data_IF_582799628895
#
_entry.id   IF_582799628895
#
_cell.length_a   1.000
_cell.length_b   1.000
_cell.length_c   1.000
_cell.angle_alpha   90.00
_cell.angle_beta   90.00
_cell.angle_gamma   90.00
#
_symmetry.space_group_name_H-M   'P 1'
#
loop_
_entity.id
_entity.type
_entity.pdbx_description
1 polymer ?
#
# COMPACT_ATOMS: atom_id res chain seq x y z
N UNK A 1 -76.26 3.45 6.62
CA UNK A 1 -76.85 3.01 8.35
C UNK A 1 -75.70 2.25 8.65
N UNK A 2 -74.58 2.55 9.16
CA UNK A 2 -73.64 1.28 10.33
C UNK A 2 -73.16 0.06 9.50
N UNK A 3 -72.02 0.11 8.72
CA UNK A 3 -70.99 -0.47 9.74
C UNK A 3 -69.92 -1.43 10.17
N UNK A 4 -69.32 -2.40 9.27
CA UNK A 4 -67.84 -2.22 10.49
C UNK A 4 -66.92 -3.96 8.80
N UNK A 5 -66.07 -3.41 8.67
CA UNK A 5 -64.76 -3.92 8.42
C UNK A 5 -64.28 -4.93 9.51
N UNK A 6 -63.36 -5.79 9.53
CA UNK A 6 -62.17 -5.36 9.43
C UNK A 6 -60.75 -6.02 8.67
N UNK A 7 -60.01 -5.63 8.07
CA UNK A 7 -59.11 -6.23 7.83
C UNK A 7 -57.75 -7.12 8.79
N UNK A 8 -57.51 -7.90 8.38
CA UNK A 8 -56.56 -8.63 8.60
C UNK A 8 -55.28 -8.86 7.48
N UNK A 9 -54.13 -7.68 7.88
CA UNK A 9 -52.61 -7.56 7.45
C UNK A 9 -51.93 -8.63 8.38
N UNK A 10 -51.56 -9.67 6.89
CA UNK A 10 -50.66 -10.35 7.88
C UNK A 10 -49.16 -10.38 7.33
N UNK A 11 -48.64 -9.21 8.71
CA UNK A 11 -47.05 -8.35 8.32
C UNK A 11 -46.15 -10.15 8.75
N UNK A 12 -45.74 -10.32 7.93
CA UNK A 12 -44.29 -11.18 8.16
C UNK A 12 -43.38 -10.63 8.82
N UNK A 13 -43.21 -10.61 9.94
CA UNK A 13 -41.81 -10.83 10.67
C UNK A 13 -41.11 -11.66 10.58
N UNK A 14 -39.73 -10.86 9.32
CA UNK A 14 -38.24 -11.37 9.18
C UNK A 14 -37.46 -11.58 10.16
N UNK A 15 -37.64 -12.07 11.30
CA UNK A 15 -36.37 -12.13 12.40
C UNK A 15 -35.07 -11.94 11.62
N UNK A 16 -34.75 -10.57 11.87
CA UNK A 16 -32.95 -10.78 11.75
C UNK A 16 -32.39 -11.36 13.20
N UNK A 17 -31.97 -12.74 12.93
CA UNK A 17 -30.67 -13.41 13.72
C UNK A 17 -29.58 -12.54 13.01
N UNK A 18 -29.25 -11.56 14.10
CA UNK A 18 -27.85 -10.88 13.52
C UNK A 18 -27.67 -12.13 15.23
N UNK A 19 -26.46 -13.32 14.07
CA UNK A 19 -25.57 -13.67 14.86
C UNK A 19 -24.11 -13.17 14.94
N UNK A 20 -23.79 -12.54 16.26
CA UNK A 20 -22.99 -12.16 16.84
C UNK A 20 -21.79 -13.31 16.45
N UNK A 21 -20.79 -13.29 15.65
CA UNK A 21 -19.74 -14.00 15.87
C UNK A 21 -19.28 -13.88 16.57
N UNK A 22 -18.90 -14.29 17.71
CA UNK A 22 -18.68 -13.87 19.50
C UNK A 22 -17.16 -15.05 18.52
N UNK A 23 -16.49 -14.24 18.27
CA UNK A 23 -15.15 -14.96 17.89
C UNK A 23 -14.51 -16.08 19.57
N UNK A 24 -14.74 -16.95 19.37
CA UNK A 24 -14.05 -18.15 20.13
C UNK A 24 -12.47 -17.84 20.32
N UNK A 25 -11.88 -17.07 20.52
CA UNK A 25 -10.50 -17.21 20.93
C UNK A 25 -10.24 -18.20 21.67
N UNK A 26 -10.07 -19.34 21.45
CA UNK A 26 -8.98 -20.09 21.74
C UNK A 26 -8.28 -19.77 22.63
N UNK A 27 -8.09 -19.61 23.94
CA UNK A 27 -7.14 -19.01 24.97
C UNK A 27 -5.95 -20.11 24.75
N UNK A 28 -5.44 -20.41 24.30
CA UNK A 28 -4.01 -21.54 23.95
C UNK A 28 -3.52 -21.07 24.95
N UNK A 29 -2.95 -22.08 25.57
CA UNK A 29 -2.06 -21.43 27.18
C UNK A 29 -1.32 -20.84 26.45
N UNK A 30 -0.83 -19.64 27.13
CA UNK A 30 0.34 -18.83 26.97
C UNK A 30 1.72 -19.62 26.85
N UNK A 31 2.03 -19.50 26.53
CA UNK A 31 3.82 -20.16 26.11
C UNK A 31 4.76 -19.54 26.76
N UNK A 32 5.43 -20.24 27.27
CA UNK A 32 6.49 -19.45 28.08
C UNK A 32 7.30 -18.33 27.03
N UNK A 33 7.36 -16.80 27.87
CA UNK A 33 8.04 -16.18 27.10
C UNK A 33 9.39 -15.91 27.46
N UNK A 34 10.18 -15.73 26.18
CA UNK A 34 11.84 -15.50 25.96
C UNK A 34 11.64 -13.50 25.22
N UNK A 35 12.29 -13.30 26.21
CA UNK A 35 12.13 -11.65 25.47
C UNK A 35 13.69 -11.41 25.00
N UNK A 36 14.10 -10.55 24.02
CA UNK A 36 15.09 -10.38 23.46
C UNK A 36 15.72 -9.00 24.22
N UNK A 37 16.72 -9.37 25.13
CA UNK A 37 17.69 -8.50 25.87
C UNK A 37 18.75 -7.87 25.23
N UNK A 38 18.92 -8.37 24.00
CA UNK A 38 20.76 -7.89 22.96
C UNK A 38 21.57 -8.10 23.95
N UNK A 39 21.95 -8.49 25.04
CA UNK A 39 22.80 -8.33 26.43
C UNK A 39 23.95 -9.20 25.05
N UNK A 40 24.46 -9.35 24.51
CA UNK A 40 25.87 -9.86 23.65
C UNK A 40 26.33 -8.69 22.86
N UNK A 41 27.44 -8.68 22.93
CA UNK A 41 28.23 -7.95 22.29
C UNK A 41 27.82 -7.45 20.97
N UNK A 42 28.10 -6.23 20.38
CA UNK A 42 27.29 -5.64 19.58
C UNK A 42 27.53 -6.39 18.25
N UNK A 43 28.46 -7.62 17.92
CA UNK A 43 28.57 -8.09 16.57
C UNK A 43 27.99 -9.65 16.72
N UNK A 44 27.27 -10.07 17.88
CA UNK A 44 26.09 -11.14 18.08
C UNK A 44 24.71 -11.21 17.88
N UNK A 45 24.13 -11.30 17.23
CA UNK A 45 23.08 -10.80 16.69
C UNK A 45 21.74 -12.14 16.77
N UNK A 46 22.47 -13.50 16.56
CA UNK A 46 21.92 -14.71 16.61
C UNK A 46 21.10 -14.81 17.72
N UNK A 47 20.02 -15.54 17.33
CA UNK A 47 19.01 -16.26 18.60
C UNK A 47 19.67 -17.19 19.31
N UNK A 48 20.39 -17.90 18.86
CA UNK A 48 21.43 -18.99 19.82
C UNK A 48 22.07 -19.21 20.06
N UNK A 49 22.47 -17.36 20.21
CA UNK A 49 23.18 -16.83 21.72
C UNK A 49 22.31 -16.43 22.50
N UNK A 50 22.24 -17.63 23.71
CA UNK A 50 22.12 -17.54 24.64
C UNK A 50 21.43 -16.01 26.09
N UNK A 51 22.86 -15.22 25.40
CA UNK A 51 22.95 -13.75 26.04
C UNK A 51 22.16 -12.78 25.61
N UNK A 52 21.53 -13.31 24.12
CA UNK A 52 20.41 -12.19 23.61
C UNK A 52 19.03 -12.39 24.64
N UNK A 53 19.13 -13.55 25.20
CA UNK A 53 17.73 -13.87 25.76
C UNK A 53 17.82 -13.62 27.34
N UNK A 54 16.67 -13.10 27.31
CA UNK A 54 16.32 -13.37 29.62
C UNK A 54 15.96 -14.74 29.75
N UNK A 55 15.33 -15.74 28.79
CA UNK A 55 15.35 -16.97 28.77
C UNK A 55 15.09 -17.80 27.21
N UNK A 56 16.37 -18.53 27.20
CA UNK A 56 16.45 -19.05 25.38
C UNK A 56 15.26 -19.41 24.86
N UNK A 57 14.67 -19.22 23.87
CA UNK A 57 13.47 -19.48 22.99
C UNK A 57 13.58 -21.03 23.24
N UNK A 58 12.08 -21.73 22.92
CA UNK A 58 12.15 -23.04 23.10
C UNK A 58 10.55 -23.24 22.28
N UNK A 59 10.55 -24.02 21.43
CA UNK A 59 9.18 -24.51 20.50
C UNK A 59 8.11 -24.62 21.44
N UNK A 60 6.93 -23.78 21.15
CA UNK A 60 5.48 -22.99 21.65
C UNK A 60 5.95 -21.53 22.11
N UNK A 61 7.48 -21.25 22.72
CA UNK A 61 7.24 -20.12 23.49
C UNK A 61 6.87 -18.78 22.79
N UNK A 62 6.77 -17.58 23.19
CA UNK A 62 5.84 -16.27 22.93
C UNK A 62 7.68 -16.00 22.57
N UNK A 63 7.88 -15.07 21.65
CA UNK A 63 9.00 -14.19 21.97
C UNK A 63 8.71 -12.67 21.44
N UNK A 64 9.65 -12.50 22.63
CA UNK A 64 9.19 -10.80 23.18
C UNK A 64 10.05 -10.02 22.62
N UNK A 65 10.35 -8.95 21.30
CA UNK A 65 11.19 -7.70 20.85
C UNK A 65 10.44 -6.76 22.15
N UNK A 66 11.16 -6.54 23.30
CA UNK A 66 10.72 -5.57 23.92
C UNK A 66 11.52 -4.04 23.63
N UNK A 67 10.58 -3.24 23.71
CA UNK A 67 10.54 -1.88 24.12
C UNK A 67 12.14 -1.63 25.07
N UNK A 68 12.79 -0.62 24.72
CA UNK A 68 13.89 0.23 25.72
C UNK A 68 14.76 0.77 25.15
N UNK A 69 15.67 1.81 25.95
CA UNK A 69 16.53 2.69 25.69
C UNK A 69 17.24 2.28 24.44
N UNK A 70 17.62 3.50 23.61
CA UNK A 70 18.54 3.06 22.16
C UNK A 70 20.05 2.60 22.80
N UNK A 71 19.96 0.93 22.64
CA UNK A 71 20.96 0.21 22.92
C UNK A 71 21.45 0.20 21.47
N UNK A 72 22.89 0.77 21.76
CA UNK A 72 23.59 0.61 19.73
C UNK A 72 24.17 -0.48 19.79
N UNK A 73 23.25 -1.61 20.50
CA UNK A 73 23.60 -2.78 20.38
C UNK A 73 22.51 -3.92 20.07
N UNK A 74 21.02 -3.34 19.73
CA UNK A 74 19.42 -3.67 19.62
C UNK A 74 19.60 -4.70 18.22
N UNK A 75 20.76 -4.94 17.46
CA UNK A 75 21.19 -5.23 16.36
C UNK A 75 20.14 -5.64 15.50
N UNK A 76 20.34 -6.44 14.60
CA UNK A 76 19.00 -7.07 13.56
C UNK A 76 18.89 -8.20 13.59
N UNK A 77 18.11 -8.88 14.99
CA UNK A 77 18.00 -10.06 15.12
C UNK A 77 17.72 -10.82 14.33
N UNK A 78 18.75 -11.91 14.19
CA UNK A 78 18.91 -12.88 13.04
C UNK A 78 18.51 -14.40 13.69
N UNK A 79 17.09 -15.14 12.93
CA UNK A 79 16.69 -16.48 13.35
C UNK A 79 17.77 -17.30 13.03
N UNK A 80 18.46 -18.10 13.83
CA UNK A 80 19.45 -19.20 13.42
C UNK A 80 19.04 -20.44 14.06
N UNK A 81 18.21 -20.65 14.93
CA UNK A 81 17.32 -21.59 15.50
C UNK A 81 16.94 -22.68 14.19
N UNK A 82 16.80 -24.26 14.50
CA UNK A 82 16.40 -24.79 13.26
C UNK A 82 15.10 -24.24 12.73
N UNK A 83 15.25 -24.50 11.47
CA UNK A 83 14.32 -23.86 10.15
C UNK A 83 12.56 -24.78 11.06
N UNK A 84 11.78 -23.81 10.90
CA UNK A 84 10.05 -23.96 10.97
C UNK A 84 10.16 -24.33 11.98
N UNK A 85 10.62 -23.75 13.39
CA UNK A 85 10.59 -23.99 14.59
C UNK A 85 9.12 -23.27 15.25
N UNK A 86 8.90 -23.87 15.71
CA UNK A 86 7.08 -23.59 16.36
C UNK A 86 7.28 -22.50 17.16
N UNK A 87 6.59 -21.21 17.19
CA UNK A 87 6.63 -20.07 18.57
C UNK A 87 5.18 -19.51 18.74
N UNK A 88 4.36 -19.77 19.64
CA UNK A 88 3.60 -19.42 19.99
C UNK A 88 2.77 -17.72 19.63
N UNK A 89 3.54 -16.66 19.75
CA UNK A 89 3.94 -15.67 19.33
C UNK A 89 5.10 -14.77 18.89
N UNK A 90 4.92 -13.89 17.92
CA UNK A 90 6.13 -13.05 18.22
C UNK A 90 5.38 -11.53 18.14
N UNK A 91 5.77 -10.84 19.49
CA UNK A 91 5.74 -9.42 19.58
C UNK A 91 6.78 -8.55 19.80
N UNK A 92 6.68 -7.68 19.13
CA UNK A 92 7.41 -6.20 18.58
C UNK A 92 7.04 -5.50 19.62
N UNK A 93 7.40 -4.73 19.91
CA UNK A 93 7.17 -3.27 20.52
C UNK A 93 7.98 -1.86 20.10
N UNK A 94 8.61 -2.04 19.18
CA UNK A 94 9.65 -0.69 18.39
C UNK A 94 10.55 -1.00 16.89
N UNK A 95 10.87 -0.77 16.25
CA UNK A 95 11.56 -0.40 15.13
C UNK A 95 13.04 -1.98 14.65
N UNK A 96 12.28 -3.01 14.92
CA UNK A 96 13.57 -4.11 14.56
C UNK A 96 13.35 -4.35 13.45
N UNK A 97 14.79 -4.60 12.98
CA UNK A 97 14.50 -5.46 11.53
C UNK A 97 14.93 -7.22 12.14
N UNK A 98 14.42 -8.26 12.13
CA UNK A 98 14.04 -9.36 12.51
C UNK A 98 14.24 -10.02 10.70
N UNK A 99 15.49 -10.61 10.87
CA UNK A 99 15.34 -12.08 9.32
C UNK A 99 16.11 -13.20 9.87
N UNK A 100 16.68 -14.19 9.03
CA UNK A 100 17.03 -15.55 9.37
C UNK A 100 15.92 -16.74 8.90
N UNK A 101 15.95 -18.03 9.81
CA UNK A 101 15.41 -19.33 9.42
C UNK A 101 13.66 -19.37 8.95
N UNK A 102 13.27 -19.69 8.50
CA UNK A 102 11.45 -19.96 8.78
C UNK A 102 11.09 -20.14 10.11
N UNK A 103 10.10 -19.94 10.35
CA UNK A 103 9.23 -20.19 11.72
C UNK A 103 7.22 -20.82 11.39
N UNK A 104 7.13 -21.18 12.64
CA UNK A 104 5.79 -21.46 12.33
C UNK A 104 5.08 -20.74 13.56
N UNK A 105 4.07 -20.08 13.30
CA UNK A 105 3.68 -19.26 14.33
C UNK A 105 1.66 -18.83 14.53
N UNK A 106 1.69 -18.79 15.78
CA UNK A 106 0.05 -18.42 15.68
C UNK A 106 -0.32 -16.91 15.84
N UNK A 107 0.63 -16.39 16.05
CA UNK A 107 0.47 -15.15 15.63
C UNK A 107 1.54 -13.83 16.11
N UNK A 108 1.05 -12.71 15.19
CA UNK A 108 2.34 -11.87 15.10
C UNK A 108 2.20 -11.01 15.19
N UNK A 109 2.27 -9.89 16.75
CA UNK A 109 1.88 -8.61 17.24
C UNK A 109 2.78 -7.32 17.21
N UNK A 110 2.45 -6.48 16.45
CA UNK A 110 3.51 -5.29 16.57
C UNK A 110 3.00 -3.98 16.62
N UNK A 111 3.46 -4.19 18.22
CA UNK A 111 3.16 -2.81 19.29
C UNK A 111 3.75 -1.33 18.65
N UNK A 112 4.89 -1.57 17.71
CA UNK A 112 6.21 -0.32 17.77
C UNK A 112 4.36 0.86 16.46
N UNK A 113 4.98 1.93 17.19
CA UNK A 113 4.39 3.13 16.48
C UNK A 113 5.03 3.37 14.99
N UNK A 114 5.90 2.92 14.93
CA UNK A 114 6.88 3.17 13.48
C UNK A 114 7.00 2.35 12.90
N UNK A 115 8.26 1.95 12.30
CA UNK A 115 8.11 0.50 11.60
C UNK A 115 8.76 -0.33 11.66
N UNK A 116 8.20 -1.45 11.24
CA UNK A 116 8.99 -3.02 12.42
C UNK A 116 9.08 -3.51 10.57
N UNK A 117 10.31 -4.34 10.61
CA UNK A 117 10.71 -5.69 9.53
C UNK A 117 10.35 -6.98 10.25
N UNK A 118 9.57 -7.67 9.66
CA UNK A 118 9.94 -8.94 10.11
C UNK A 118 10.27 -9.79 8.59
N UNK A 119 11.24 -10.45 8.41
CA UNK A 119 11.77 -11.21 7.32
C UNK A 119 11.96 -12.40 6.92
N UNK A 120 11.31 -12.83 8.43
CA UNK A 120 11.48 -14.13 8.09
C UNK A 120 10.28 -14.74 7.41
N UNK A 121 10.55 -16.17 6.46
CA UNK A 121 9.12 -16.85 6.20
C UNK A 121 8.22 -17.36 7.51
N UNK A 122 7.14 -16.70 7.13
CA UNK A 122 6.08 -17.54 8.40
C UNK A 122 5.21 -18.65 7.52
N UNK A 123 4.79 -19.86 8.62
CA UNK A 123 3.95 -20.60 8.34
C UNK A 123 3.04 -20.76 9.46
N UNK A 124 1.47 -20.97 8.70
CA UNK A 124 0.71 -21.02 9.52
C UNK A 124 0.82 -22.50 10.30
N UNK A 125 0.21 -22.45 11.77
CA UNK A 125 0.44 -23.81 12.41
C UNK A 125 -1.10 -24.52 11.73
N UNK A 126 -0.43 -25.23 10.86
CA UNK A 126 -1.65 -26.45 10.08
C UNK A 126 -2.67 -25.96 9.75
N UNK A 127 -3.66 -26.18 10.41
CA UNK A 127 -4.90 -25.77 9.74
C UNK A 127 -5.60 -24.64 10.51
N UNK A 128 -4.78 -24.42 11.86
CA UNK A 128 -5.02 -23.19 12.72
C UNK A 128 -5.06 -21.75 12.35
N UNK A 129 -5.78 -21.01 13.23
CA UNK A 129 -5.93 -19.67 12.26
C UNK A 129 -4.54 -18.58 13.09
N UNK A 130 -3.71 -18.50 12.16
CA UNK A 130 -2.80 -17.33 12.51
C UNK A 130 -3.38 -15.22 12.77
N UNK A 131 -2.66 -15.44 13.22
CA UNK A 131 -3.20 -13.73 13.41
C UNK A 131 -1.92 -12.71 13.33
N UNK A 132 -2.50 -11.67 12.57
CA UNK A 132 -1.24 -10.42 12.17
C UNK A 132 -1.93 -9.03 12.96
N UNK A 133 -1.60 -8.73 14.03
CA UNK A 133 -2.11 -7.53 14.50
C UNK A 133 -1.08 -6.04 14.52
N UNK A 134 -1.52 -5.46 14.02
CA UNK A 134 -0.50 -3.60 14.00
C UNK A 134 -1.27 -3.06 14.79
N UNK A 135 -0.96 -2.57 16.11
CA UNK A 135 -1.77 -2.26 17.49
C UNK A 135 -2.12 -0.76 17.31
N UNK A 136 -1.01 -0.13 16.91
CA UNK A 136 -0.97 1.25 16.48
C UNK A 136 -0.97 1.82 15.47
N UNK A 137 -1.99 3.11 15.14
CA UNK A 137 -2.58 3.68 13.96
C UNK A 137 -0.98 3.92 12.67
N UNK A 138 -0.33 4.26 13.50
CA UNK A 138 1.00 4.71 12.71
C UNK A 138 1.77 3.47 12.44
N UNK A 139 1.40 2.33 13.20
CA UNK A 139 2.56 1.63 12.87
C UNK A 139 2.57 0.38 11.29
N UNK A 140 3.75 0.75 11.09
CA UNK A 140 3.96 -0.38 9.79
C UNK A 140 4.54 -1.66 9.68
N UNK A 141 4.32 -2.67 9.81
CA UNK A 141 4.35 -3.94 9.91
C UNK A 141 4.94 -4.40 8.09
N UNK A 142 6.25 -4.40 8.12
CA UNK A 142 7.00 -5.37 6.61
C UNK A 142 7.08 -6.73 7.16
N UNK A 143 6.15 -7.04 5.85
CA UNK A 143 6.52 -9.02 6.22
C UNK A 143 6.94 -9.27 4.39
N UNK A 144 8.29 -8.94 4.22
CA UNK A 144 8.93 -9.50 2.92
C UNK A 144 9.50 -10.90 2.75
N UNK A 145 9.08 -11.91 3.88
CA UNK A 145 9.57 -13.17 3.61
C UNK A 145 8.32 -13.61 3.47
N UNK A 146 8.51 -14.87 2.83
CA UNK A 146 7.37 -15.85 2.35
C UNK A 146 6.12 -15.95 3.44
N UNK A 147 4.72 -15.95 3.38
CA UNK A 147 3.67 -16.55 4.14
C UNK A 147 3.09 -17.58 3.72
N UNK A 148 2.80 -19.07 4.12
CA UNK A 148 2.91 -20.06 4.03
C UNK A 148 1.98 -21.00 4.69
N UNK A 149 1.63 -21.81 4.11
CA UNK A 149 0.88 -22.89 5.09
C UNK A 149 -0.98 -23.09 4.71
N UNK A 150 -1.45 -23.82 5.07
CA UNK A 150 -3.12 -23.89 5.40
C UNK A 150 -3.93 -23.25 5.69
N UNK A 151 -3.72 -22.86 7.11
CA UNK A 151 -4.67 -22.41 8.04
C UNK A 151 -4.84 -20.94 7.49
N UNK A 152 -6.32 -20.62 7.99
CA UNK A 152 -6.66 -19.00 7.83
C UNK A 152 -5.91 -18.03 8.08
N UNK A 153 -5.35 -16.93 7.54
CA UNK A 153 -4.62 -15.86 8.17
C UNK A 153 -5.77 -14.15 8.47
N UNK A 154 -5.65 -13.88 9.57
CA UNK A 154 -6.40 -12.69 10.30
C UNK A 154 -5.34 -11.68 10.41
N UNK A 155 -5.71 -10.85 9.58
CA UNK A 155 -5.19 -9.56 9.80
C UNK A 155 -5.90 -8.57 10.42
N UNK A 156 -5.65 -7.89 11.63
CA UNK A 156 -6.03 -6.96 12.23
C UNK A 156 -5.13 -5.79 12.54
N UNK A 157 -6.28 -4.96 13.75
CA UNK A 157 -5.35 -3.45 14.22
C UNK A 157 -4.95 -2.57 13.54
N UNK A 158 -5.21 -1.20 13.82
CA UNK A 158 -5.40 0.26 13.06
C UNK A 158 -4.12 0.48 11.92
N UNK A 159 -3.12 -0.56 12.33
CA UNK A 159 -1.89 0.02 11.71
C UNK A 159 -1.83 -0.57 10.05
N UNK A 160 -0.63 -0.26 9.23
CA UNK A 160 -0.37 -0.89 8.28
C UNK A 160 0.33 -2.23 7.99
N UNK A 161 0.25 -3.29 7.32
CA UNK A 161 0.71 -4.76 7.20
C UNK A 161 1.43 -5.00 5.64
N UNK A 162 2.03 -5.03 5.25
CA UNK A 162 3.19 -4.86 4.45
C UNK A 162 3.45 -6.18 3.66
N UNK A 163 2.51 -7.18 2.49
CA UNK A 163 2.54 -8.44 2.06
C UNK A 163 3.47 -8.31 1.20
N UNK A 164 4.95 -8.55 0.79
CA UNK A 164 5.84 -7.50 -0.25
C UNK A 164 6.50 -8.88 -1.00
N UNK A 165 6.09 -10.22 -0.47
CA UNK A 165 6.87 -11.55 -1.19
C UNK A 165 5.95 -11.96 -2.60
N UNK A 166 6.42 -11.73 -4.04
CA UNK A 166 5.88 -12.42 -4.80
C UNK A 166 5.58 -13.73 -4.82
N UNK A 167 5.70 -14.56 -3.92
CA UNK A 167 5.68 -15.78 -3.56
C UNK A 167 5.05 -16.44 -2.71
N UNK A 168 3.96 -15.51 -1.91
CA UNK A 168 3.06 -16.34 -0.99
C UNK A 168 2.44 -17.70 -0.70
N UNK A 169 2.02 -18.55 -0.21
CA UNK A 169 1.81 -19.57 -0.63
C UNK A 169 0.52 -20.40 0.08
N UNK A 170 0.20 -18.98 1.35
CA UNK A 170 -0.99 -19.50 2.08
C UNK A 170 -1.90 -19.96 1.46
N UNK A 171 -2.61 -20.71 1.65
CA UNK A 171 -4.18 -20.98 0.87
C UNK A 171 -5.51 -21.20 1.79
N UNK A 172 -5.13 -21.10 3.12
CA UNK A 172 -6.14 -20.72 3.66
C UNK A 172 -7.09 -19.22 3.87
N UNK A 173 -7.84 -19.16 4.13
CA UNK A 173 -8.76 -17.99 4.15
C UNK A 173 -7.78 -16.37 4.68
N UNK A 174 -7.76 -15.50 3.78
CA UNK A 174 -7.03 -14.37 4.22
C UNK A 174 -8.51 -13.44 4.51
N UNK A 175 -8.50 -12.86 6.01
CA UNK A 175 -9.42 -11.86 6.65
C UNK A 175 -8.65 -10.66 6.72
N UNK A 176 -9.19 -9.79 6.35
CA UNK A 176 -9.03 -8.55 6.97
C UNK A 176 -10.01 -7.74 7.90
N UNK A 177 -9.75 -7.59 9.04
CA UNK A 177 -10.79 -6.90 9.67
C UNK A 177 -10.42 -5.66 10.38
N UNK A 178 -9.47 -4.66 10.43
CA UNK A 178 -9.21 -3.42 10.77
C UNK A 178 -8.27 -3.09 9.70
N UNK A 179 -7.74 -1.63 9.99
CA UNK A 179 -6.68 -1.47 9.71
C UNK A 179 -6.23 -1.06 8.01
N UNK A 180 -5.20 -1.18 7.37
CA UNK A 180 -4.97 -1.07 6.33
C UNK A 180 -3.80 -2.61 5.76
N UNK A 181 -4.34 -3.42 4.90
CA UNK A 181 -3.30 -4.78 4.45
C UNK A 181 -2.88 -4.29 3.01
N UNK A 182 -1.49 -3.97 3.02
CA UNK A 182 -1.01 -3.60 1.78
C UNK A 182 -0.78 -4.71 1.17
N UNK A 183 -1.08 -5.06 -0.35
CA UNK A 183 -0.23 -6.58 -1.03
C UNK A 183 0.78 -5.84 -2.59
N UNK A 184 2.14 -5.62 -1.96
CA UNK A 184 3.01 -5.49 -3.24
C UNK A 184 3.17 -6.68 -4.23
N UNK A 185 3.43 -7.89 -3.17
CA UNK A 185 3.87 -9.33 -3.51
C UNK A 185 2.50 -10.15 -4.32
N UNK A 186 2.43 -11.19 -4.00
CA UNK A 186 1.30 -11.96 -4.39
C UNK A 186 0.94 -13.10 -3.37
N UNK A 187 -0.24 -13.45 -3.37
CA UNK A 187 -1.42 -14.25 -2.79
C UNK A 187 -2.40 -15.11 -3.54
N UNK A 188 -2.02 -15.55 -4.72
CA UNK A 188 -2.79 -16.50 -5.77
C UNK A 188 -3.75 -17.59 -5.25
N UNK A 189 -3.07 -18.01 -4.03
CA UNK A 189 -3.61 -19.17 -3.46
C UNK A 189 -4.75 -18.98 -2.43
N UNK A 190 -5.21 -17.68 -2.06
CA UNK A 190 -5.49 -17.55 -0.98
C UNK A 190 -6.73 -16.35 -1.40
N UNK A 191 -8.00 -16.88 -0.78
CA UNK A 191 -9.50 -16.16 -0.82
C UNK A 191 -9.47 -15.16 0.03
N UNK A 192 -9.65 -13.39 -0.48
CA UNK A 192 -9.27 -12.48 0.79
C UNK A 192 -10.76 -12.11 0.88
N UNK A 193 -11.34 -12.07 2.60
CA UNK A 193 -12.48 -11.53 3.25
C UNK A 193 -12.02 -10.05 3.42
N UNK A 194 -12.60 -8.66 3.30
CA UNK A 194 -12.77 -8.13 3.83
C UNK A 194 -13.73 -7.66 4.85
N UNK A 195 -13.73 -7.52 5.92
CA UNK A 195 -15.17 -7.52 6.91
C UNK A 195 -15.00 -6.13 7.47
N UNK A 196 -14.13 -5.27 7.37
CA UNK A 196 -13.35 -3.81 8.07
C UNK A 196 -12.01 -3.60 7.50
N UNK A 197 -11.72 -2.38 6.80
CA UNK A 197 -10.15 -1.56 7.10
C UNK A 197 -10.06 -1.15 5.37
N UNK A 198 -8.95 -1.49 5.12
CA UNK A 198 -8.75 -0.97 3.39
C UNK A 198 -7.95 -1.83 2.95
N UNK A 199 -8.05 -2.91 2.10
CA UNK A 199 -7.31 -3.80 1.11
C UNK A 199 -6.50 -3.02 0.17
N UNK A 200 -5.46 -2.68 0.26
CA UNK A 200 -4.07 -1.82 -0.69
C UNK A 200 -3.55 -2.88 -1.78
N UNK A 201 -4.30 -3.06 -2.88
CA UNK A 201 -3.27 -3.72 -4.29
C UNK A 201 -2.72 -3.07 -4.94
N UNK A 202 -1.45 -3.32 -5.12
CA UNK A 202 -0.34 -2.67 -5.57
C UNK A 202 0.77 -3.69 -6.57
N UNK A 203 1.46 -2.71 -7.22
CA UNK A 203 2.66 -3.66 -8.04
C UNK A 203 2.18 -4.95 -8.92
N UNK A 204 0.98 -4.93 -9.15
CA UNK A 204 0.12 -6.10 -10.65
C UNK A 204 0.07 -7.66 -9.28
N UNK A 205 0.19 -6.75 -8.67
CA UNK A 205 -0.12 -8.21 -7.36
C UNK A 205 -1.21 -9.00 -7.82
N UNK A 206 -1.39 -10.21 -7.95
CA UNK A 206 -1.96 -11.35 -8.11
C UNK A 206 -2.88 -12.37 -6.69
N UNK A 207 -4.09 -12.08 -6.32
CA UNK A 207 -4.62 -12.41 -5.27
C UNK A 207 -5.72 -13.85 -5.58
N UNK A 208 -6.30 -14.49 -5.21
CA UNK A 208 -7.45 -15.15 -5.09
C UNK A 208 -8.75 -14.58 -5.77
N UNK A 209 -9.58 -14.95 -5.06
CA UNK A 209 -11.02 -14.32 -4.65
C UNK A 209 -10.71 -13.08 -4.03
N UNK A 210 -11.09 -11.98 -4.46
CA UNK A 210 -11.88 -11.26 -3.25
C UNK A 210 -13.27 -10.81 -3.23
N UNK A 211 -13.64 -10.64 -1.45
CA UNK A 211 -14.89 -10.55 -1.34
C UNK A 211 -14.83 -9.02 -0.29
N UNK A 212 -15.82 -8.02 -0.54
CA UNK A 212 -15.64 -6.92 0.64
C UNK A 212 -17.17 -7.37 0.92
N UNK A 213 -16.89 -7.72 2.28
CA UNK A 213 -18.58 -7.71 3.04
C UNK A 213 -19.20 -7.17 4.13
N UNK A 214 -17.57 -6.17 4.76
CA UNK A 214 -17.83 -5.15 5.85
C UNK A 214 -18.29 -3.64 4.69
N UNK A 215 -19.44 -2.90 5.64
CA UNK A 215 -19.69 -1.69 5.53
C UNK A 215 -18.79 -1.09 5.50
N UNK A 216 -17.85 -0.83 6.25
CA UNK A 216 -16.23 -0.63 6.23
C UNK A 216 -15.16 -0.72 5.45
N UNK A 217 -15.79 -1.68 5.02
CA UNK A 217 -14.22 -2.39 3.98
C UNK A 217 -14.43 -1.16 2.76
N UNK A 218 -12.84 -0.88 2.61
CA UNK A 218 -12.26 -0.43 1.44
C UNK A 218 -11.67 -1.27 0.71
N UNK A 219 -12.01 -1.36 -0.63
CA UNK A 219 -10.75 -1.61 -1.92
C UNK A 219 -9.84 -0.70 -2.49
N UNK A 220 -8.80 -0.79 -2.41
CA UNK A 220 -8.08 0.52 -3.11
C UNK A 220 -7.00 0.48 -3.49
N UNK A 221 -5.94 0.63 -4.20
CA UNK A 221 -4.89 1.20 -5.08
C UNK A 221 -3.82 2.08 -5.02
N UNK A 222 -4.57 2.40 -4.35
CA UNK A 222 -3.88 4.50 -4.21
C UNK A 222 -2.71 3.73 -2.57
N UNK A 223 -1.53 3.27 -3.14
CA UNK A 223 -0.29 3.32 -2.15
C UNK A 223 0.02 4.21 -2.18
N UNK A 224 0.72 4.58 -0.62
CA UNK A 224 1.20 5.73 0.47
C UNK A 224 2.14 5.15 0.69
N UNK A 225 2.68 4.20 1.28
CA UNK A 225 4.15 3.38 1.45
C UNK A 225 4.79 3.87 0.64
N UNK A 226 4.65 3.86 -0.94
CA UNK A 226 5.81 3.53 -1.53
C UNK A 226 5.56 3.99 -2.85
N UNK A 227 5.93 4.30 -4.32
CA UNK A 227 5.27 4.51 -5.65
C UNK A 227 5.41 2.82 -6.10
N UNK A 228 4.43 2.41 -6.39
CA UNK A 228 4.09 1.62 -7.16
C UNK A 228 2.78 1.27 -7.93
N UNK A 229 2.71 0.56 -9.05
CA UNK A 229 1.80 0.40 -9.89
C UNK A 229 0.32 0.05 -9.08
N UNK A 230 -0.64 1.19 -9.48
CA UNK A 230 -2.01 1.11 -9.59
C UNK A 230 -3.01 -0.01 -10.02
N UNK A 231 -2.39 -1.17 -10.02
CA UNK A 231 -3.29 -2.80 -10.79
C UNK A 231 -3.02 -3.84 -9.96
N UNK A 232 -3.96 -4.09 -9.59
CA UNK A 232 -3.64 -5.91 -9.24
C UNK A 232 -4.65 -6.72 -10.30
N UNK A 233 -4.82 -8.38 -9.72
CA UNK A 233 -5.41 -9.44 -10.56
C UNK A 233 -5.83 -10.12 -9.33
N UNK A 234 -7.41 -10.37 -9.60
CA UNK A 234 -7.96 -11.20 -8.89
C UNK A 234 -8.53 -12.73 -9.55
N UNK A 235 -9.10 -13.75 -9.11
CA UNK A 235 -10.43 -14.56 -9.40
C UNK A 235 -11.85 -13.95 -9.65
N UNK A 236 -12.53 -14.20 -8.42
CA UNK A 236 -13.70 -13.43 -8.62
C UNK A 236 -13.64 -12.14 -7.70
N UNK A 237 -14.19 -11.05 -8.08
CA UNK A 237 -14.19 -9.55 -7.14
C UNK A 237 -16.00 -9.67 -7.26
N UNK A 238 -16.38 -9.48 -5.92
CA UNK A 238 -17.21 -9.24 -5.06
C UNK A 238 -17.25 -8.29 -4.32
N UNK A 239 -18.21 -6.99 -4.64
CA UNK A 239 -18.07 -6.33 -3.62
C UNK A 239 -19.94 -5.80 -3.15
N UNK A 240 -19.73 -6.14 -2.05
CA UNK A 240 -20.83 -6.24 -0.81
C UNK A 240 -21.83 -4.59 -0.97
N UNK A 241 -22.97 -4.66 -0.42
CA UNK A 241 -23.30 -3.44 0.15
C UNK A 241 -23.10 -2.59 1.31
N UNK A 242 -22.50 -1.22 1.16
CA UNK A 242 -22.16 -0.32 1.62
C UNK A 242 -20.51 -0.16 1.91
N UNK A 243 -19.90 -1.37 0.93
CA UNK A 243 -18.15 -1.73 0.87
C UNK A 243 -17.62 -0.69 0.04
N UNK A 244 -16.41 -0.11 0.49
CA UNK A 244 -16.63 1.41 -0.83
C UNK A 244 -15.26 0.47 -1.67
N UNK A 245 -15.15 0.86 -2.93
CA UNK A 245 -14.37 0.78 -4.02
C UNK A 245 -13.80 2.23 -4.70
N UNK A 246 -12.51 2.05 -4.31
CA UNK A 246 -11.47 3.63 -4.23
C UNK A 246 -11.20 3.48 -5.31
N UNK A 247 -11.26 4.70 -6.63
CA UNK A 247 -10.86 5.01 -7.70
C UNK A 247 -9.83 6.30 -7.35
N UNK A 248 -9.06 5.97 -7.78
CA UNK A 248 -7.81 6.83 -7.10
C UNK A 248 -6.57 7.68 -9.17
N UNK A 249 -6.68 8.48 -9.67
CA UNK A 249 -6.28 8.94 -10.97
C UNK A 249 -4.89 10.02 -10.28
N UNK A 250 -3.73 9.15 -10.80
CA UNK A 250 -2.17 9.80 -10.69
C UNK A 250 -1.71 10.02 -12.32
N UNK A 251 -2.43 9.49 -13.26
CA UNK A 251 -1.64 9.74 -14.74
C UNK A 251 -3.12 9.24 -15.50
N UNK A 252 -2.67 9.32 -16.68
CA UNK A 252 -3.29 8.86 -18.21
C UNK A 252 -3.23 7.37 -18.18
N UNK A 253 -1.89 6.97 -18.13
CA UNK A 253 -1.89 5.15 -18.21
C UNK A 253 -2.56 4.33 -16.99
N UNK A 254 -3.26 3.23 -18.15
CA UNK A 254 -3.58 2.23 -16.77
C UNK A 254 -2.39 1.99 -14.99
N UNK A 255 -1.45 1.79 -15.37
CA UNK A 255 -0.54 1.54 -13.90
C UNK A 255 -0.85 3.08 -13.54
N UNK A 256 -1.23 4.08 -13.80
CA UNK A 256 -1.22 5.23 -13.04
C UNK A 256 -2.70 5.87 -12.02
N UNK A 257 -3.76 4.77 -12.75
CA UNK A 257 -5.18 4.75 -11.99
C UNK A 257 -5.36 3.69 -11.44
N UNK A 258 -6.45 3.45 -10.30
CA UNK A 258 -7.04 2.05 -9.76
C UNK A 258 -7.62 1.74 -10.56
N UNK A 259 -7.13 0.17 -11.18
CA UNK A 259 -8.11 -0.70 -12.20
C UNK A 259 -7.76 -1.98 -11.54
N UNK A 260 -8.77 -3.12 -11.77
CA UNK A 260 -8.46 -4.35 -11.46
C UNK A 260 -8.99 -5.42 -12.47
N UNK A 261 -7.79 -6.38 -12.56
CA UNK A 261 -8.32 -7.31 -13.33
C UNK A 261 -9.04 -8.36 -12.75
N UNK A 262 -10.56 -8.75 -13.04
CA UNK A 262 -11.11 -9.93 -12.39
C UNK A 262 -11.92 -10.72 -13.77
N UNK A 263 -11.89 -12.18 -13.24
CA UNK A 263 -12.75 -13.44 -14.10
C UNK A 263 -14.23 -13.38 -13.45
N UNK A 264 -14.50 -12.46 -12.62
CA UNK A 264 -15.87 -12.66 -12.61
C UNK A 264 -16.02 -11.52 -11.80
N UNK A 265 -17.15 -10.73 -11.96
CA UNK A 265 -17.82 -9.56 -11.23
C UNK A 265 -18.95 -9.13 -10.39
N UNK A 266 -19.24 -9.27 -9.23
CA UNK A 266 -20.42 -9.27 -8.74
C UNK A 266 -20.23 -8.06 -7.81
N UNK A 267 -21.61 -7.38 -7.72
CA UNK A 267 -21.79 -5.73 -7.10
C UNK A 267 -22.82 -5.35 -7.19
N UNK A 268 -22.94 -5.50 -5.34
CA UNK A 268 -24.20 -5.93 -4.96
C UNK A 268 -24.67 -4.39 -3.88
N UNK A 269 -24.52 -3.85 -4.80
CA UNK A 269 -24.56 -2.08 -3.96
C UNK A 269 -23.92 -1.42 -3.35
N UNK A 270 -22.57 -2.27 -4.03
CA UNK A 270 -21.29 -1.12 -3.37
C UNK A 270 -21.21 0.40 -3.72
N UNK A 271 -20.24 1.41 -2.64
CA UNK A 271 -19.94 2.42 -3.00
C UNK A 271 -18.58 2.56 -3.92
N UNK A 272 -19.14 3.63 -5.19
CA UNK A 272 -17.69 3.73 -5.84
C UNK A 272 -17.11 5.21 -5.63
N UNK A 273 -16.08 5.62 -5.43
CA UNK A 273 -15.57 6.64 -4.70
C UNK A 273 -14.57 6.92 -5.67
N UNK A 274 -14.46 8.10 -6.38
CA UNK A 274 -13.62 8.62 -7.65
C UNK A 274 -12.81 9.66 -7.05
N UNK A 275 -11.52 9.89 -6.80
CA UNK A 275 -10.66 10.82 -6.70
C UNK A 275 -9.67 11.45 -7.62
N UNK A 276 -9.80 12.49 -8.48
CA UNK A 276 -8.64 13.11 -9.18
C UNK A 276 -7.66 14.26 -8.79
N UNK A 277 -7.27 14.32 -7.64
CA UNK A 277 -7.21 15.61 -6.90
C UNK A 277 -5.65 15.35 -8.07
N UNK A 278 -5.29 14.33 -8.01
CA UNK A 278 -3.34 14.35 -8.76
C UNK A 278 -3.60 14.94 -10.06
N UNK A 279 -4.42 14.01 -10.60
CA UNK A 279 -4.38 13.96 -12.35
C UNK A 279 -6.27 14.39 -12.30
N UNK A 280 -6.65 14.79 -13.41
CA UNK A 280 -8.13 15.00 -13.81
C UNK A 280 -7.75 14.61 -15.35
N UNK A 281 -8.63 13.63 -15.67
CA UNK A 281 -8.73 12.97 -17.02
C UNK A 281 -9.67 13.95 -18.05
N UNK A 282 -8.96 14.14 -19.19
CA UNK A 282 -9.99 14.95 -20.08
C UNK A 282 -11.43 14.46 -20.18
N UNK A 283 -11.86 15.49 -20.86
CA UNK A 283 -13.24 15.18 -21.35
C UNK A 283 -13.54 13.69 -22.64
N UNK A 284 -14.10 13.01 -22.83
CA UNK A 284 -13.75 11.42 -23.38
C UNK A 284 -12.77 10.55 -23.44
N UNK A 285 -11.75 10.48 -22.13
CA UNK A 285 -10.91 10.09 -22.15
C UNK A 285 -11.83 8.83 -21.24
N UNK A 286 -11.48 7.37 -21.55
CA UNK A 286 -12.21 6.23 -21.15
C UNK A 286 -11.05 5.66 -19.98
N UNK A 287 -11.29 5.40 -18.61
CA UNK A 287 -10.60 4.53 -17.87
C UNK A 287 -11.35 3.07 -17.75
N UNK A 288 -10.45 2.53 -17.84
CA UNK A 288 -11.23 0.72 -17.55
C UNK A 288 -10.48 0.43 -16.07
N UNK A 289 -11.28 0.53 -14.93
CA UNK A 289 -11.61 0.30 -13.98
C UNK A 289 -11.82 -0.53 -12.91
N UNK A 290 -12.56 -1.45 -13.55
CA UNK A 290 -12.75 -3.20 -13.65
C UNK A 290 -12.91 -3.50 -14.91
N UNK A 291 -11.55 -4.38 -14.97
CA UNK A 291 -10.95 -5.32 -16.15
C UNK A 291 -11.25 -6.85 -16.34
N UNK A 292 -13.23 -7.57 -16.70
CA UNK A 292 -13.63 -8.82 -16.67
C UNK A 292 -13.47 -9.30 -17.35
N UNK A 293 -12.07 -10.14 -17.59
CA UNK A 293 -11.63 -11.20 -18.33
C UNK A 293 -12.45 -12.40 -18.77
N UNK A 294 -13.49 -12.62 -17.72
CA UNK A 294 -14.36 -13.75 -17.84
C UNK A 294 -15.34 -13.54 -18.71
N UNK A 295 -16.12 -14.65 -18.75
CA UNK A 295 -17.10 -14.66 -19.79
C UNK A 295 -18.61 -13.95 -19.56
N UNK A 296 -18.85 -14.10 -18.28
CA UNK A 296 -19.65 -13.77 -17.68
C UNK A 296 -20.21 -12.12 -18.17
N UNK A 297 -21.18 -11.45 -17.63
CA UNK A 297 -21.19 -10.15 -17.89
C UNK A 297 -20.92 -9.71 -16.19
N UNK A 298 -20.81 -8.38 -16.09
CA UNK A 298 -20.73 -7.96 -14.71
C UNK A 298 -22.33 -8.31 -14.15
N UNK A 299 -22.54 -8.52 -12.62
CA UNK A 299 -23.57 -8.72 -12.17
C UNK A 299 -23.87 -7.82 -11.56
N UNK A 300 -25.20 -7.06 -11.32
CA UNK A 300 -25.49 -5.80 -10.64
C UNK A 300 -24.78 -4.52 -11.06
N UNK A 301 -24.66 -3.30 -10.37
CA UNK A 301 -24.33 -2.15 -10.28
C UNK A 301 -23.76 -1.59 -8.85
N UNK A 302 -22.95 -0.21 -8.68
CA UNK A 302 -22.59 0.09 -7.62
C UNK A 302 -24.21 1.43 -7.39
N UNK A 303 -24.19 1.15 -6.16
CA UNK A 303 -25.55 2.08 -5.22
C UNK A 303 -25.77 3.30 -6.08
N UNK A 304 -26.38 3.44 -6.65
CA UNK A 304 -27.55 4.65 -7.28
C UNK A 304 -26.82 5.02 -8.39
N UNK A 305 -25.80 3.87 -9.02
CA UNK A 305 -25.44 4.57 -10.15
C UNK A 305 -25.41 3.17 -11.56
N UNK A 306 -27.01 3.51 -11.87
CA UNK A 306 -27.11 2.53 -13.26
C UNK A 306 -26.31 2.76 -14.34
N UNK A 307 -26.39 2.15 -15.26
CA UNK A 307 -25.45 2.40 -16.83
C UNK A 307 -26.05 3.64 -17.63
N UNK A 308 -24.93 4.47 -17.68
CA UNK A 308 -25.07 5.68 -17.87
C UNK A 308 -24.84 6.74 -16.90
N UNK A 309 -25.24 6.33 -15.76
CA UNK A 309 -25.05 7.52 -14.40
C UNK A 309 -23.99 8.27 -14.54
N UNK A 310 -23.93 9.49 -13.76
CA UNK A 310 -23.02 10.58 -13.59
C UNK A 310 -22.29 10.12 -12.36
N UNK A 311 -20.98 9.81 -12.19
CA UNK A 311 -20.16 9.90 -11.24
C UNK A 311 -19.55 11.01 -10.92
N UNK A 312 -19.46 11.74 -10.02
CA UNK A 312 -18.77 12.68 -9.43
C UNK A 312 -17.19 12.88 -8.53
N UNK A 313 -16.37 12.82 -9.30
CA UNK A 313 -14.81 13.26 -8.30
C UNK A 313 -15.33 13.57 -6.89
N UNK A 314 -14.67 12.83 -5.75
CA UNK A 314 -15.04 13.45 -4.39
C UNK A 314 -14.10 14.27 -4.13
N UNK A 315 -13.08 14.39 -4.92
CA UNK A 315 -12.27 15.95 -4.34
C UNK A 315 -12.50 17.24 -5.60
N UNK A 316 -12.76 16.91 -6.73
CA UNK A 316 -13.17 17.68 -7.71
C UNK A 316 -14.25 17.96 -7.94
N UNK A 317 -15.31 18.30 -7.15
CA UNK A 317 -17.07 18.36 -8.04
C UNK A 317 -17.35 18.74 -9.82
N UNK A 318 -16.31 19.30 -10.27
CA UNK A 318 -16.04 20.02 -11.59
C UNK A 318 -15.64 18.49 -12.52
N UNK A 319 -15.44 17.64 -12.23
CA UNK A 319 -15.00 16.54 -12.56
C UNK A 319 -15.63 15.60 -12.74
N UNK A 320 -16.80 15.20 -13.42
CA UNK A 320 -17.62 14.21 -13.81
C UNK A 320 -17.18 13.05 -15.03
N UNK A 321 -18.02 11.88 -14.62
CA UNK A 321 -17.74 10.89 -15.42
C UNK A 321 -18.96 10.05 -15.89
N UNK A 322 -19.51 9.42 -17.29
CA UNK A 322 -20.24 9.02 -17.01
C UNK A 322 -19.49 6.95 -17.13
N UNK A 323 -20.68 6.15 -16.35
CA UNK A 323 -20.20 4.78 -15.99
C UNK A 323 -20.76 4.29 -16.48
N UNK A 324 -20.22 2.95 -17.08
CA UNK A 324 -20.50 1.51 -18.00
C UNK A 324 -20.19 0.29 -17.28
N UNK A 325 -21.11 -0.44 -17.06
CA UNK A 325 -20.94 -1.99 -17.10
C UNK A 325 -20.80 -3.12 -18.27
N UNK A 326 -20.97 -2.25 -19.07
CA UNK A 326 -21.39 -3.01 -21.07
C UNK A 326 -20.00 -3.01 -21.53
N UNK A 327 -18.84 -1.90 -21.21
CA UNK A 327 -17.81 -1.73 -22.64
C UNK A 327 -16.66 -2.63 -22.22
N UNK A 328 -15.70 -2.33 -22.97
CA UNK A 328 -14.97 -3.67 -23.48
C UNK A 328 -15.17 -4.28 -24.83
N UNK A 329 -14.30 -5.15 -24.81
CA UNK A 329 -14.18 -6.71 -26.06
C UNK A 329 -15.30 -7.73 -25.26
N UNK A 330 -16.49 -7.96 -25.44
CA UNK A 330 -17.14 -8.54 -24.89
C UNK A 330 -18.04 -8.57 -23.91
N UNK A 331 -18.13 -6.54 -24.09
CA UNK A 331 -19.09 -6.42 -23.29
C UNK A 331 -19.39 -6.07 -21.45
N UNK A 332 -17.90 -6.88 -20.93
CA UNK A 332 -18.19 -7.34 -19.56
C UNK A 332 -17.54 -6.07 -18.75
N UNK A 333 -16.50 -5.10 -19.30
CA UNK A 333 -15.74 -3.76 -18.40
C UNK A 333 -17.10 -2.79 -18.02
N UNK A 334 -16.24 -2.57 -16.52
CA UNK A 334 -16.44 -1.14 -16.01
C UNK A 334 -15.99 -0.19 -16.42
N UNK A 335 -16.47 0.75 -17.14
CA UNK A 335 -15.72 1.70 -17.28
C UNK A 335 -15.78 3.97 -16.86
N UNK A 336 -15.17 4.32 -17.07
CA UNK A 336 -15.38 5.75 -16.35
C UNK A 336 -14.91 6.71 -17.73
N UNK A 337 -15.97 7.09 -18.56
CA UNK A 337 -15.72 8.07 -19.50
C UNK A 337 -15.53 9.73 -19.30
N UNK A 338 -14.70 10.06 -19.26
CA UNK A 338 -14.74 12.17 -18.51
C UNK A 338 -15.74 12.57 -19.73
N UNK A 339 -16.30 13.53 -18.87
CA UNK A 339 -17.57 14.72 -19.50
C UNK A 339 -17.14 15.79 -19.49
N UNK A 340 -17.74 16.33 -20.71
CA UNK A 340 -17.56 17.97 -20.93
C UNK A 340 -17.35 18.84 -19.81
N UNK A 341 -16.36 19.26 -19.93
CA UNK A 341 -16.10 20.48 -18.54
C UNK A 341 -14.92 19.86 -18.13
N UNK A 342 -14.36 18.89 -17.94
CA UNK A 342 -13.25 18.27 -17.42
C UNK A 342 -12.19 19.06 -18.41
N UNK A 343 -11.79 19.87 -16.75
CA UNK A 343 -10.09 20.55 -17.93
C UNK A 343 -9.44 19.69 -18.90
N UNK A 344 -8.23 20.42 -19.39
CA UNK A 344 -7.36 19.81 -20.35
C UNK A 344 -6.26 18.79 -19.52
N UNK A 345 -6.34 17.47 -19.14
CA UNK A 345 -5.95 16.36 -18.63
C UNK A 345 -4.48 16.50 -18.28
N UNK A 346 -5.09 17.43 -17.27
CA UNK A 346 -3.47 18.44 -16.52
C UNK A 346 -3.14 17.52 -14.99
N UNK A 347 -1.68 17.29 -15.01
CA UNK A 347 -1.32 16.50 -13.60
C UNK A 347 -1.54 17.72 -12.65
N UNK A 348 -1.79 17.18 -11.34
CA UNK A 348 -2.33 17.79 -10.27
C UNK A 348 -1.25 18.38 -9.48
N UNK A 349 -0.26 19.29 -10.11
CA UNK A 349 1.10 19.40 -9.22
C UNK A 349 0.75 20.05 -8.19
N UNK A 350 1.21 19.12 -7.07
CA UNK A 350 2.02 19.96 -6.38
C UNK A 350 3.07 20.67 -5.98
N UNK A 351 3.56 21.00 -6.87
CA UNK A 351 4.89 21.85 -6.79
C UNK A 351 5.44 22.45 -5.32
N UNK A 352 5.69 21.33 -4.45
CA UNK A 352 6.02 22.51 -3.44
C UNK A 352 7.58 21.85 -3.66
N UNK A 353 8.38 23.09 -4.27
CA UNK A 353 10.15 23.49 -4.78
C UNK A 353 9.93 24.91 -4.72
N UNK A 354 11.01 24.69 -3.70
CA UNK A 354 11.55 26.23 -3.49
C UNK A 354 12.81 26.24 -4.28
N UNK A 355 12.23 26.47 -5.43
CA UNK A 355 13.93 26.58 -6.73
C UNK A 355 14.01 28.29 -7.02
N UNK A 356 15.21 28.25 -6.51
CA UNK A 356 16.06 29.53 -6.86
C UNK A 356 16.42 29.38 -8.23
N UNK A 357 15.22 29.17 -9.27
CA UNK A 357 16.19 28.87 -11.17
C UNK A 357 15.91 30.05 -11.46
N UNK A 358 16.86 30.45 -11.76
CA UNK A 358 17.34 31.63 -12.43
C UNK A 358 16.51 31.26 -13.86
N UNK A 359 15.75 31.85 -14.48
CA UNK A 359 15.06 31.60 -15.90
C UNK A 359 16.17 32.05 -16.80
N UNK A 360 16.72 31.25 -17.71
CA UNK A 360 17.25 31.21 -19.13
C UNK A 360 16.26 30.82 -20.00
N UNK A 361 15.33 32.40 -20.06
CA UNK A 361 14.75 32.74 -21.72
C UNK A 361 15.38 31.98 -22.52
N UNK A 362 14.80 30.70 -23.58
CA UNK A 362 15.04 30.43 -24.42
C UNK A 362 14.02 30.91 -25.70
N UNK A 363 14.41 31.93 -26.37
CA UNK A 363 13.81 32.68 -27.63
C UNK A 363 12.95 31.74 -28.69
N UNK A 364 11.72 31.61 -28.03
CA UNK A 364 10.99 31.01 -29.57
C UNK A 364 10.71 32.21 -30.57
N UNK A 365 11.33 32.05 -31.87
CA UNK A 365 10.90 33.39 -32.51
C UNK A 365 9.57 32.74 -33.37
N UNK A 366 8.83 33.76 -33.49
CA UNK A 366 7.11 34.06 -34.01
C UNK A 366 7.95 34.29 -35.48
N UNK A 367 7.41 33.47 -36.36
CA UNK A 367 7.28 33.70 -37.98
C UNK A 367 6.07 33.75 -38.37
N UNK A 368 5.42 35.29 -38.03
CA UNK A 368 4.27 35.92 -39.33
C UNK A 368 4.71 35.80 -41.13
N UNK A 369 3.71 35.90 -41.76
CA UNK A 369 3.05 35.71 -43.03
C UNK A 369 4.02 37.13 -43.30
N UNK A 370 4.55 37.05 -44.81
CA UNK A 370 4.09 38.58 -45.75
C UNK A 370 5.31 37.55 -46.75
N UNK A 371 4.14 37.66 -48.21
CA UNK A 371 5.08 36.87 -49.13
C UNK A 371 5.88 38.77 -50.16
N UNK A 372 7.35 37.58 -50.65
CA UNK A 372 8.05 38.79 -51.65
C UNK A 372 8.89 37.92 -52.30
N UNK A 373 8.57 37.73 -53.44
CA UNK A 373 9.56 37.01 -54.92
C UNK A 373 10.57 38.00 -55.00
N UNK A 374 11.75 37.22 -54.96
CA UNK A 374 13.04 37.86 -55.14
C UNK A 374 14.01 36.74 -55.28
N UNK A 375 14.17 36.55 -56.71
CA UNK A 375 15.45 35.48 -57.11
C UNK A 375 16.73 36.28 -57.26
N UNK A 376 17.76 35.36 -57.59
CA UNK A 376 19.29 35.88 -57.61
C UNK A 376 20.18 36.70 -56.90
N UNK A 377 21.26 35.77 -56.42
CA UNK A 377 22.09 34.98 -56.74
C UNK A 377 23.72 34.64 -56.31
N UNK A 378 23.96 33.42 -56.64
CA UNK A 378 25.56 33.42 -56.69
C UNK A 378 26.51 33.70 -55.19
N UNK A 379 27.37 32.94 -55.64
CA UNK A 379 27.91 31.68 -54.69
C UNK A 379 29.94 32.64 -54.02
N UNK A 380 30.53 31.48 -53.37
CA UNK A 380 31.05 31.36 -52.26
C UNK A 380 32.37 31.44 -51.79
N UNK A 381 32.90 31.59 -50.52
CA UNK A 381 34.21 31.35 -50.20
C UNK A 381 34.34 30.65 -48.63
N UNK A 382 34.70 29.80 -47.94
CA UNK A 382 36.02 29.29 -48.35
C UNK A 382 36.63 30.29 -47.19
N UNK A 383 38.24 29.88 -46.64
CA UNK A 383 39.06 29.90 -45.72
C UNK A 383 38.44 30.57 -44.51
N UNK A 384 39.46 29.47 -43.46
CA UNK A 384 40.65 28.98 -42.96
C UNK A 384 41.27 30.16 -42.06
N UNK A 385 41.88 29.16 -41.25
CA UNK A 385 42.82 30.24 -40.23
C UNK A 385 42.59 30.18 -38.51
N UNK A 386 42.71 29.32 -37.63
CA UNK A 386 44.04 29.55 -36.94
C UNK A 386 43.77 30.88 -36.35
N UNK A 387 43.89 30.94 -34.45
CA UNK A 387 45.02 29.81 -34.03
C UNK A 387 45.06 31.28 -33.07
N UNK A 388 46.02 30.91 -32.00
CA UNK A 388 46.38 31.66 -31.15
C UNK A 388 45.00 32.07 -29.90
N UNK A 389 45.35 32.90 -28.76
CA UNK A 389 47.14 32.49 -28.00
C UNK A 389 46.92 33.47 -26.55
N UNK A 390 47.25 32.77 -25.42
CA UNK A 390 47.37 34.03 -24.17
C UNK A 390 46.50 33.84 -23.03
N UNK A 391 46.76 33.84 -21.81
CA UNK A 391 48.00 33.69 -20.93
C UNK A 391 47.57 34.02 -19.73
N UNK A 392 48.69 33.43 -18.25
CA UNK A 392 48.40 33.91 -17.45
C UNK A 392 47.16 33.53 -16.26
N UNK A 393 47.53 32.82 -14.84
CA UNK A 393 47.48 33.28 -13.94
C UNK A 393 46.39 33.71 -12.74
N UNK A 394 46.57 33.36 -11.40
CA UNK A 394 45.66 34.10 -9.93
C UNK A 394 45.30 32.97 -9.35
N UNK A 395 46.07 33.14 -8.15
CA UNK A 395 46.11 32.44 -7.49
C UNK A 395 44.85 33.01 -5.70
N UNK A 396 44.11 32.11 -4.70
CA UNK A 396 44.25 32.37 -3.40
C UNK A 396 42.63 33.44 -3.38
N UNK A 397 41.96 33.64 -2.21
CA UNK A 397 41.80 32.56 -1.06
C UNK A 397 40.81 33.60 -0.51
N UNK A 398 40.11 32.56 0.40
CA UNK A 398 39.11 33.05 1.18
C UNK A 398 37.21 33.54 1.04
N UNK A 399 36.51 32.69 1.44
CA UNK A 399 36.23 32.16 2.92
C UNK A 399 34.73 31.87 2.81
N UNK A 400 34.16 30.50 3.45
CA UNK A 400 32.74 30.86 4.28
C UNK A 400 33.07 29.47 5.62
N UNK A 401 33.00 30.09 6.53
CA UNK A 401 32.07 29.36 7.54
C UNK A 401 31.85 28.18 7.88
N UNK A 402 32.28 27.12 8.53
CA UNK A 402 31.66 25.83 8.96
C UNK A 402 31.43 26.28 10.48
N UNK A 403 30.24 26.39 11.21
CA UNK A 403 29.84 26.34 12.70
C UNK A 403 29.77 24.51 13.27
N UNK A 404 31.13 24.38 14.18
CA UNK A 404 30.42 23.50 14.55
C UNK A 404 30.98 23.66 16.10
N UNK A 405 29.82 23.78 17.23
CA UNK A 405 29.82 23.58 18.57
C UNK A 405 29.86 22.20 19.04
N UNK A 406 30.83 22.02 19.93
CA UNK A 406 30.58 21.19 20.76
C UNK A 406 32.07 21.09 21.84
N UNK A 407 31.72 21.03 23.47
CA UNK A 407 31.74 21.21 24.35
C UNK A 407 33.37 20.74 24.93
N UNK A 408 33.73 21.53 25.39
CA UNK A 408 35.11 21.49 26.19
C UNK A 408 35.05 20.92 27.69
N UNK A 409 35.44 19.58 28.36
CA UNK A 409 35.38 19.21 29.54
C UNK A 409 36.43 18.33 29.76
N UNK A 410 37.25 18.81 30.92
CA UNK A 410 38.59 17.76 31.59
C UNK A 410 39.26 17.11 30.80
N UNK A 411 40.59 17.31 31.11
CA UNK A 411 41.66 17.28 32.11
C UNK A 411 43.14 17.88 32.37
N UNK A 412 43.96 18.20 33.60
CA UNK A 412 44.53 18.01 33.72
C UNK A 412 45.23 18.29 35.36
N UNK A 413 45.70 17.11 35.51
CA UNK A 413 46.44 17.22 36.71
C UNK A 413 47.96 17.67 36.86
N UNK A 414 48.64 18.40 37.62
CA UNK A 414 49.80 18.94 38.12
C UNK A 414 49.95 19.04 39.44
N UNK A 415 50.73 18.78 40.01
CA UNK A 415 50.83 19.14 41.25
C UNK A 415 51.52 20.39 42.02
N UNK A 416 51.43 20.86 43.15
CA UNK A 416 52.71 21.53 43.72
C UNK A 416 52.20 22.41 45.06
N UNK A 417 52.98 21.62 46.04
CA UNK A 417 53.26 22.21 47.46
C UNK A 417 52.16 22.26 48.24
#
# INVERSE_FOLDING_TARGET
MMLSSPFLATATRSAFLSLTLMAIASSQAAGAVATWVAAGTPSNSMFSYGQNWDAFPTAGDDLVFAAGPAFAAKGSPVNDLPASMAFGAINIYEAYNITGNAVTCSSVNDNNATTATLALALATPGSAVMTIIVTTAGGVLYLPGILSGAGPVTHGGPGHRVLNNPTNSVSGLTTLGMGTLHIWGSMAASPINVTSGTLVLSNDCTVNNITLAGSTSVLSFNETLAIKNMHGTCGNLSIGSSSTFQVVTKGAASTLYSNITASNVTLTTGILVVNTANYMPAAGSVMTIIDNVGASPVVGTFAGLAEGAIVTSSTNPSTTFTISYIAGAGSNNVTLTGRSGNGAGTAGGTTTGTGTGTATATGTTATGTTGGSGTAGLPPSDSSGDGHKNFFCGSGSLGCLMMSLLAFTWRRNSRGT
#
